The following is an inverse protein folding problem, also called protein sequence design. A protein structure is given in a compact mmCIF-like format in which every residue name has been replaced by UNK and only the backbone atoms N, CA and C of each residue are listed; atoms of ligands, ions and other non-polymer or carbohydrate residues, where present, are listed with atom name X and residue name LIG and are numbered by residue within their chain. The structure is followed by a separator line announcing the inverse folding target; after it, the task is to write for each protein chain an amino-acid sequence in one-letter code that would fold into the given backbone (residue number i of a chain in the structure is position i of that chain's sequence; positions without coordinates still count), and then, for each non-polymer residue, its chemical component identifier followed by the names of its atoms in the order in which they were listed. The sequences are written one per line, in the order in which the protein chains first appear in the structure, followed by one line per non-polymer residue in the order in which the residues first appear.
data_IF_725218169157
#
_entry.id   IF_725218169157
#
_cell.length_a   1.000
_cell.length_b   1.000
_cell.length_c   1.000
_cell.angle_alpha   90.00
_cell.angle_beta   90.00
_cell.angle_gamma   90.00
#
_symmetry.space_group_name_H-M   'P 1'
#
loop_
_entity.id
_entity.type
_entity.pdbx_description
1 polymer ?
#
# COMPACT_ATOMS: atom_id res chain seq x y z
N UNK A 1 -17.31 2.84 -20.52
CA UNK A 1 -15.93 2.16 -20.53
C UNK A 1 -15.93 1.15 -19.40
N UNK A 2 -15.31 -0.15 -19.73
CA UNK A 2 -15.08 -1.14 -18.51
C UNK A 2 -13.68 -0.86 -18.45
N UNK A 3 -13.69 -0.36 -16.83
CA UNK A 3 -12.64 -0.12 -16.01
C UNK A 3 -12.01 -1.72 -15.61
N UNK A 4 -10.66 -1.43 -15.74
CA UNK A 4 -9.69 -2.77 -15.83
C UNK A 4 -9.05 -2.67 -14.92
N UNK A 5 -8.98 -3.10 -13.82
CA UNK A 5 -8.40 -3.12 -12.58
C UNK A 5 -6.98 -3.17 -13.01
N UNK A 6 -5.98 -2.69 -12.16
CA UNK A 6 -4.21 -2.58 -12.38
C UNK A 6 -3.79 -2.93 -10.89
N UNK A 7 -2.98 -3.92 -11.08
CA UNK A 7 -2.07 -4.41 -9.69
C UNK A 7 -1.10 -3.46 -9.47
N UNK A 8 -0.83 -3.30 -8.65
CA UNK A 8 0.50 -1.98 -7.90
C UNK A 8 1.67 -3.30 -7.34
N UNK A 9 2.69 -3.22 -7.52
CA UNK A 9 3.59 -3.66 -6.82
C UNK A 9 4.43 -3.19 -6.17
N UNK A 10 4.70 -3.36 -4.90
CA UNK A 10 5.61 -2.77 -4.37
C UNK A 10 7.80 -3.54 -4.77
N UNK A 11 8.12 -2.29 -5.04
CA UNK A 11 9.64 -3.28 -5.31
C UNK A 11 10.53 -2.52 -4.37
N UNK A 12 11.23 -2.84 -3.76
CA UNK A 12 12.36 -2.74 -3.14
C UNK A 12 13.98 -2.97 -3.18
N UNK A 13 14.38 -1.84 -3.44
CA UNK A 13 16.24 -2.02 -4.26
C UNK A 13 16.53 -0.97 -3.29
N UNK A 14 18.35 -1.26 -3.38
CA UNK A 14 19.24 -0.27 -3.24
C UNK A 14 19.41 0.25 -1.60
N UNK A 15 19.98 -0.73 -0.64
CA UNK A 15 19.78 -0.80 0.45
C UNK A 15 20.82 0.12 0.96
N UNK A 16 21.01 1.31 1.81
CA UNK A 16 21.35 2.21 2.40
C UNK A 16 22.03 1.83 3.58
N UNK A 17 23.11 1.45 3.59
CA UNK A 17 24.05 0.97 5.14
C UNK A 17 23.65 1.89 5.82
N UNK A 18 24.28 3.26 5.87
CA UNK A 18 24.15 4.14 6.95
C UNK A 18 22.97 4.76 7.86
N UNK A 19 21.53 4.38 7.17
CA UNK A 19 20.38 4.13 7.62
C UNK A 19 19.69 3.36 7.86
N UNK A 20 20.16 1.74 7.46
CA UNK A 20 19.94 0.56 7.70
C UNK A 20 18.50 0.45 6.63
N UNK A 21 17.99 1.00 5.77
CA UNK A 21 16.66 1.32 4.96
C UNK A 21 17.23 0.82 3.29
N UNK A 22 15.60 0.23 2.83
CA UNK A 22 15.85 -0.08 1.70
C UNK A 22 15.34 1.56 0.93
N UNK A 23 15.82 1.64 -0.50
CA UNK A 23 14.88 2.40 -0.99
C UNK A 23 13.61 1.52 -1.91
N UNK A 24 12.61 1.59 -1.79
CA UNK A 24 11.21 1.29 -2.16
C UNK A 24 10.59 2.34 -3.41
N UNK A 25 9.61 1.57 -4.16
CA UNK A 25 9.14 2.37 -5.18
C UNK A 25 7.76 1.44 -5.67
N UNK A 26 6.18 2.40 -6.23
CA UNK A 26 5.10 1.66 -6.45
C UNK A 26 4.94 1.35 -8.03
N UNK A 27 4.96 0.50 -8.68
CA UNK A 27 4.86 0.18 -10.43
C UNK A 27 3.39 0.05 -10.62
N UNK A 28 2.94 -0.03 -11.73
CA UNK A 28 1.73 -0.54 -12.20
C UNK A 28 2.04 -1.56 -13.12
N UNK A 29 2.92 -2.11 -13.43
CA UNK A 29 3.56 -2.82 -14.35
C UNK A 29 4.23 -4.41 -14.38
N UNK A 30 4.01 -5.27 -13.99
CA UNK A 30 4.81 -6.59 -13.41
C UNK A 30 6.14 -7.17 -13.99
N UNK A 31 5.95 -6.70 -15.53
CA UNK A 31 7.74 -6.76 -15.74
C UNK A 31 8.34 -5.69 -15.61
N UNK A 32 7.99 -4.41 -15.13
CA UNK A 32 8.82 -3.42 -14.92
C UNK A 32 9.48 -3.87 -13.79
N UNK A 33 8.25 -4.33 -12.17
CA UNK A 33 8.15 -4.52 -11.29
C UNK A 33 9.58 -5.46 -10.91
N UNK A 34 9.55 -6.79 -11.96
CA UNK A 34 10.54 -7.79 -12.03
C UNK A 34 12.04 -7.10 -12.20
N UNK A 35 12.25 -6.64 -12.72
CA UNK A 35 13.06 -5.93 -13.81
C UNK A 35 14.23 -4.95 -12.45
N UNK A 36 12.84 -4.17 -11.46
CA UNK A 36 13.64 -3.65 -10.28
C UNK A 36 13.93 -4.34 -9.24
N UNK A 37 12.92 -5.62 -9.03
CA UNK A 37 12.87 -6.16 -7.47
C UNK A 37 12.83 -7.52 -7.94
N UNK A 38 13.17 -8.81 -8.03
CA UNK A 38 13.12 -10.36 -8.61
C UNK A 38 11.92 -10.85 -7.17
N UNK A 39 11.85 -10.38 -6.26
CA UNK A 39 11.10 -10.50 -5.11
C UNK A 39 10.10 -9.36 -4.60
N UNK A 40 9.44 -8.89 -6.07
CA UNK A 40 8.38 -7.59 -5.40
C UNK A 40 7.48 -8.61 -5.21
N UNK A 41 6.29 -7.17 -4.32
CA UNK A 41 5.35 -8.21 -4.04
C UNK A 41 4.16 -7.50 -4.71
N UNK A 42 2.56 -7.59 -4.09
CA UNK A 42 1.31 -6.93 -4.52
C UNK A 42 1.47 -6.05 -3.20
N UNK A 43 1.33 -4.63 -3.42
CA UNK A 43 1.56 -3.74 -2.45
C UNK A 43 0.24 -3.72 -1.95
N UNK A 44 0.24 -3.41 -0.52
CA UNK A 44 -0.88 -3.50 0.86
C UNK A 44 -1.55 -2.05 0.63
N UNK A 45 -2.27 -1.70 1.17
CA UNK A 45 -2.93 -0.72 1.66
C UNK A 45 -2.15 0.64 2.00
N UNK A 46 -1.30 -0.18 3.43
CA UNK A 46 -0.55 0.61 4.16
C UNK A 46 0.80 1.16 3.25
N UNK A 47 1.11 0.67 2.09
CA UNK A 47 2.34 0.84 1.26
C UNK A 47 1.76 1.94 0.48
N UNK A 48 0.42 2.06 0.16
CA UNK A 48 -0.55 2.74 -0.85
C UNK A 48 -0.18 4.52 0.10
N UNK A 49 -0.51 3.95 1.50
CA UNK A 49 -0.80 5.33 2.30
C UNK A 49 0.57 6.12 2.46
N UNK A 50 1.70 4.96 2.72
CA UNK A 50 3.00 5.26 2.66
C UNK A 50 3.54 5.96 1.66
N UNK A 51 2.73 5.70 0.67
CA UNK A 51 3.42 6.29 -0.70
C UNK A 51 2.91 7.92 -0.67
N UNK A 52 1.77 7.88 -0.52
CA UNK A 52 1.23 9.42 -0.70
C UNK A 52 1.70 10.30 0.60
N UNK A 53 1.96 9.87 1.72
CA UNK A 53 2.48 10.40 2.47
C UNK A 53 3.74 10.99 2.50
N UNK A 54 4.66 10.22 1.70
CA UNK A 54 6.05 10.27 1.35
C UNK A 54 6.23 10.92 0.05
N UNK A 55 5.15 11.16 -0.87
CA UNK A 55 5.29 11.51 -1.58
C UNK A 55 4.58 12.90 -2.07
N UNK A 56 3.91 13.06 -1.40
CA UNK A 56 2.65 14.38 -1.84
C UNK A 56 1.70 14.09 -2.61
N UNK A 57 1.88 13.03 -3.43
CA UNK A 57 1.10 12.51 -4.20
C UNK A 57 -0.52 12.37 -3.95
N UNK A 58 -1.51 12.51 -4.76
CA UNK A 58 -2.97 12.18 -4.42
C UNK A 58 -3.33 11.21 -5.93
N UNK A 59 -3.45 9.57 -4.75
CA UNK A 59 -4.09 8.82 -5.53
C UNK A 59 -5.48 8.65 -5.77
N UNK A 60 -5.66 8.91 -6.80
CA UNK A 60 -7.22 8.94 -7.20
C UNK A 60 -7.73 7.96 -7.80
N UNK A 61 -8.61 7.43 -6.98
CA UNK A 61 -8.91 5.47 -8.15
C UNK A 61 -9.94 4.80 -6.73
N UNK A 62 -10.43 3.49 -7.88
CA UNK A 62 -11.28 2.78 -7.09
C UNK A 62 -10.37 1.59 -6.50
N UNK A 63 -10.19 1.63 -4.96
CA UNK A 63 -9.12 0.18 -4.83
C UNK A 63 -9.79 -1.11 -4.22
N UNK A 64 -9.42 -2.35 -4.92
CA UNK A 64 -10.17 -3.35 -4.58
C UNK A 64 -9.45 -4.10 -3.48
N UNK A 65 -9.59 -4.34 -2.63
CA UNK A 65 -9.41 -5.22 -1.46
C UNK A 65 -10.15 -6.33 -1.54
N UNK A 66 -9.06 -7.53 -1.56
CA UNK A 66 -9.48 -8.95 -1.01
C UNK A 66 -9.70 -9.14 0.06
N UNK A 67 -11.35 -9.20 0.27
CA UNK A 67 -11.32 -9.37 1.78
C UNK A 67 -11.04 -10.60 2.58
N UNK A 68 -10.18 -10.60 3.97
CA UNK A 68 -10.35 -12.16 4.34
C UNK A 68 -9.15 -11.91 5.69
N UNK A 69 -8.72 -10.76 5.53
CA UNK A 69 -7.33 -10.12 7.06
C UNK A 69 -7.84 -9.02 7.62
N UNK A 70 -8.35 -7.78 6.69
CA UNK A 70 -8.71 -6.74 6.66
C UNK A 70 -10.15 -6.45 6.96
N UNK A 71 -10.80 -5.30 7.82
CA UNK A 71 -12.33 -4.78 7.59
C UNK A 71 -11.92 -3.05 7.87
N UNK A 72 -12.85 -2.61 6.87
CA UNK A 72 -13.12 -1.20 6.94
C UNK A 72 -14.11 -0.47 8.34
N UNK A 73 -12.97 0.03 9.15
CA UNK A 73 -13.17 0.96 10.26
C UNK A 73 -13.32 1.86 10.43
N UNK A 74 -14.66 2.50 11.09
CA UNK A 74 -14.56 3.80 11.28
C UNK A 74 -14.43 4.04 13.02
N UNK A 75 -12.97 5.20 12.90
CA UNK A 75 -12.67 5.16 14.44
C UNK A 75 -12.77 7.05 14.49
N UNK A 76 -13.77 7.18 15.56
CA UNK A 76 -13.82 7.96 16.37
C UNK A 76 -12.43 8.57 17.41
N UNK A 77 -11.81 9.51 17.08
CA UNK A 77 -10.69 9.89 18.20
C UNK A 77 -11.31 10.59 19.46
N UNK A 78 -11.03 11.11 20.53
CA UNK A 78 -11.26 11.54 21.66
C UNK A 78 -11.60 13.24 20.92
N UNK A 79 -10.44 13.49 20.28
CA UNK A 79 -10.68 14.71 19.76
C UNK A 79 -12.33 15.44 18.66
N UNK A 80 -12.72 14.57 18.23
CA UNK A 80 -13.97 14.26 17.52
C UNK A 80 -13.83 14.50 15.77
N UNK A 81 -12.72 13.79 15.22
CA UNK A 81 -12.32 13.93 13.79
C UNK A 81 -12.81 12.21 13.96
N UNK A 82 -13.99 12.17 12.90
CA UNK A 82 -14.06 11.22 12.31
C UNK A 82 -12.70 10.80 11.48
N UNK A 83 -12.43 9.49 11.51
CA UNK A 83 -11.32 8.83 10.36
C UNK A 83 -11.83 7.71 9.75
N UNK A 84 -11.13 7.24 8.60
CA UNK A 84 -12.13 5.56 8.18
C UNK A 84 -10.67 5.29 7.85
N UNK A 85 -10.16 3.83 8.14
CA UNK A 85 -9.27 2.85 8.25
C UNK A 85 -9.67 1.56 7.55
N UNK A 86 -8.07 0.75 6.83
CA UNK A 86 -8.37 -0.13 6.89
C UNK A 86 -7.53 -0.85 7.94
N UNK A 87 -8.24 -1.87 9.00
CA UNK A 87 -7.48 -2.42 10.29
C UNK A 87 -7.55 -3.68 9.78
N UNK A 88 -6.36 -4.58 10.21
CA UNK A 88 -6.13 -5.98 10.03
C UNK A 88 -6.75 -6.48 11.14
N UNK A 89 -7.62 -7.36 10.92
CA UNK A 89 -8.41 -8.24 12.02
C UNK A 89 -6.88 -9.49 12.12
N UNK A 90 -7.03 -9.29 13.44
CA UNK A 90 -6.34 -10.48 14.32
C UNK A 90 -7.24 -11.86 14.74
N UNK A 91 -7.69 -12.45 14.52
CA UNK A 91 -8.56 -13.38 15.03
C UNK A 91 -7.69 -14.16 16.11
N UNK A 92 -7.97 -13.09 17.60
CA UNK A 92 -7.88 -13.84 18.68
C UNK A 92 -8.39 -15.11 18.72
N UNK A 93 -7.38 -16.04 18.14
CA UNK A 93 -7.84 -17.68 18.93
C UNK A 93 -7.59 -17.76 20.23
#
# INVERSE_FOLDING_TARGET
MKEIPIDIFKCTFNYRSETRTWTWELVANAKEARNIDPNYKLASLKDLHDYVAASGYIFEGIVRVLEGEFKWVELTIEEGEDFCEYVSTSIII
#
